data_IF_893659790010
#
_entry.id   IF_893659790010
#
_cell.length_a   1.000
_cell.length_b   1.000
_cell.length_c   1.000
_cell.angle_alpha   90.00
_cell.angle_beta   90.00
_cell.angle_gamma   90.00
#
_symmetry.space_group_name_H-M   'P 1'
#
loop_
_entity.id
_entity.type
_entity.pdbx_description
1 polymer ?
#
# COMPACT_ATOMS: atom_id res chain seq x y z
N UNK A 1 -13.32 75.67 72.29
CA UNK A 1 -13.95 76.75 71.71
C UNK A 1 -14.50 76.22 70.22
N UNK A 2 -15.58 76.18 70.97
CA UNK A 2 -16.75 75.92 69.67
C UNK A 2 -16.93 75.26 68.36
N UNK A 3 -17.77 74.03 68.42
CA UNK A 3 -19.38 74.19 67.54
C UNK A 3 -18.73 73.67 66.19
N UNK A 4 -19.64 72.58 65.57
CA UNK A 4 -21.29 72.10 66.28
C UNK A 4 -21.07 70.72 65.51
N UNK A 5 -22.10 70.27 66.13
CA UNK A 5 -23.00 68.94 65.75
C UNK A 5 -24.47 69.81 64.65
N UNK A 6 -24.46 68.47 64.28
CA UNK A 6 -25.75 69.13 63.46
C UNK A 6 -26.17 67.72 62.36
N UNK A 7 -27.08 66.76 62.89
CA UNK A 7 -27.65 65.54 62.57
C UNK A 7 -28.57 65.87 61.47
N UNK A 8 -28.95 65.38 60.51
CA UNK A 8 -30.00 64.99 59.71
C UNK A 8 -30.66 63.36 59.38
N UNK A 9 -31.23 62.68 59.59
CA UNK A 9 -31.81 61.50 59.52
C UNK A 9 -31.97 60.69 57.98
N UNK A 10 -32.76 59.41 57.85
CA UNK A 10 -32.04 58.85 56.48
C UNK A 10 -33.47 59.25 55.51
N UNK A 11 -33.19 58.82 54.25
CA UNK A 11 -33.57 58.17 53.28
C UNK A 11 -33.16 56.93 52.83
N UNK A 12 -34.46 55.90 52.69
CA UNK A 12 -34.90 54.81 52.15
C UNK A 12 -34.67 55.06 50.96
N UNK A 13 -34.00 54.24 49.80
CA UNK A 13 -34.58 53.56 48.46
C UNK A 13 -33.61 52.60 48.06
N UNK A 14 -34.11 51.12 47.40
CA UNK A 14 -33.83 50.41 46.61
C UNK A 14 -33.13 49.68 46.38
N UNK A 15 -32.57 48.55 46.79
CA UNK A 15 -31.80 47.12 46.16
C UNK A 15 -31.96 47.36 44.82
N UNK A 16 -30.83 47.41 44.05
CA UNK A 16 -30.30 46.75 42.59
C UNK A 16 -29.29 45.64 43.09
N UNK A 17 -30.37 44.33 43.09
CA UNK A 17 -29.59 42.98 43.04
C UNK A 17 -29.21 42.86 41.83
N UNK A 18 -27.97 42.63 41.34
CA UNK A 18 -27.24 41.20 40.52
C UNK A 18 -25.35 41.26 40.47
N UNK A 19 -25.07 40.69 41.47
CA UNK A 19 -23.96 39.86 41.78
C UNK A 19 -24.46 38.67 40.79
N UNK A 20 -23.54 38.33 40.05
CA UNK A 20 -23.23 36.99 39.16
C UNK A 20 -23.86 36.01 40.09
N UNK A 21 -24.87 34.88 40.01
CA UNK A 21 -24.20 33.91 40.71
C UNK A 21 -24.20 32.57 39.89
N UNK A 22 -23.20 32.95 38.87
CA UNK A 22 -22.22 31.76 38.25
C UNK A 22 -20.84 31.23 39.08
N UNK A 23 -20.63 31.43 40.14
CA UNK A 23 -19.49 30.99 41.20
C UNK A 23 -19.71 29.91 42.38
N UNK A 24 -20.50 29.68 42.83
CA UNK A 24 -21.26 28.70 43.88
C UNK A 24 -22.12 27.73 43.01
N UNK A 25 -21.63 26.54 42.12
CA UNK A 25 -22.25 25.32 41.56
C UNK A 25 -21.66 24.40 42.12
N UNK A 26 -21.90 23.86 43.50
CA UNK A 26 -21.75 22.31 43.91
C UNK A 26 -22.41 21.08 42.29
N UNK A 27 -21.48 20.74 41.67
CA UNK A 27 -21.90 19.94 40.85
C UNK A 27 -22.35 18.96 41.16
N UNK A 28 -24.06 18.18 41.69
CA UNK A 28 -23.91 17.14 42.26
C UNK A 28 -23.20 16.30 41.83
N UNK A 29 -23.39 14.72 42.80
CA UNK A 29 -22.94 13.96 42.55
C UNK A 29 -23.05 12.53 41.47
N UNK A 30 -24.62 13.20 40.89
CA UNK A 30 -24.85 12.54 39.62
C UNK A 30 -23.92 12.89 38.26
N UNK A 31 -23.65 14.04 38.08
CA UNK A 31 -22.71 14.51 37.15
C UNK A 31 -21.03 13.72 37.21
N UNK A 32 -20.59 13.95 38.40
CA UNK A 32 -19.13 12.92 38.61
C UNK A 32 -19.26 11.62 38.04
N UNK A 33 -20.58 10.75 38.20
CA UNK A 33 -20.24 9.38 37.83
C UNK A 33 -20.53 9.03 36.01
N UNK A 34 -20.71 10.51 35.36
CA UNK A 34 -20.85 10.14 33.87
C UNK A 34 -19.54 10.52 33.13
N UNK A 35 -18.60 11.53 33.84
CA UNK A 35 -16.58 11.75 33.84
C UNK A 35 -15.74 10.58 34.00
N UNK A 36 -16.35 9.51 34.67
CA UNK A 36 -15.63 7.82 34.68
C UNK A 36 -15.82 7.19 33.83
N UNK A 37 -15.90 7.66 32.32
CA UNK A 37 -15.58 6.23 31.31
C UNK A 37 -14.31 5.92 31.89
N UNK A 38 -14.51 4.91 32.19
CA UNK A 38 -13.05 3.42 31.87
C UNK A 38 -12.14 3.97 30.43
N UNK A 39 -11.55 4.36 30.37
CA UNK A 39 -10.62 4.16 29.22
C UNK A 39 -10.60 2.42 28.78
N UNK A 40 -11.44 2.38 27.70
CA UNK A 40 -11.34 1.17 26.97
C UNK A 40 -10.20 0.78 26.41
N UNK A 41 -9.77 -0.52 26.65
CA UNK A 41 -8.21 -1.02 26.31
C UNK A 41 -8.21 -0.96 24.65
N UNK A 42 -9.06 -1.24 24.28
CA UNK A 42 -8.99 -0.83 23.09
C UNK A 42 -8.27 0.32 22.53
N UNK A 43 -7.26 0.36 21.94
CA UNK A 43 -6.33 1.16 21.62
C UNK A 43 -7.09 2.56 20.47
N UNK A 44 -7.59 3.47 21.08
CA UNK A 44 -8.89 4.45 20.24
C UNK A 44 -7.58 4.65 19.03
N UNK A 45 -8.04 3.88 18.04
CA UNK A 45 -7.43 4.06 16.23
C UNK A 45 -7.56 5.57 16.44
N UNK A 46 -6.16 6.10 16.27
CA UNK A 46 -5.80 7.50 16.12
C UNK A 46 -6.59 7.82 15.02
N UNK A 47 -7.79 8.36 14.62
CA UNK A 47 -8.25 8.45 13.72
C UNK A 47 -8.01 9.70 13.07
N UNK A 48 -6.39 10.55 13.64
CA UNK A 48 -5.66 11.45 13.10
C UNK A 48 -4.67 10.41 11.85
N UNK A 49 -4.73 9.43 12.16
CA UNK A 49 -3.72 8.68 11.19
C UNK A 49 -4.49 7.85 10.19
N UNK A 50 -5.91 7.99 10.13
CA UNK A 50 -6.73 7.99 8.95
C UNK A 50 -6.81 8.72 8.26
N UNK A 51 -6.78 9.95 8.75
CA UNK A 51 -6.92 11.32 7.85
C UNK A 51 -5.76 11.89 6.82
N UNK A 52 -3.70 11.45 7.34
CA UNK A 52 -3.21 11.88 6.90
C UNK A 52 -2.52 10.97 5.50
N UNK A 53 -3.04 9.93 5.63
CA UNK A 53 -2.79 8.86 4.09
C UNK A 53 -3.76 8.36 2.90
N UNK A 54 -3.69 9.29 2.25
CA UNK A 54 -4.77 9.09 0.79
C UNK A 54 -5.63 7.84 0.52
N UNK A 55 -6.21 7.84 1.65
CA UNK A 55 -7.96 7.32 1.72
C UNK A 55 -8.99 8.16 1.17
N UNK A 56 -8.94 9.73 1.38
CA UNK A 56 -9.78 10.79 0.89
C UNK A 56 -9.23 11.35 0.31
N UNK A 57 -8.79 11.61 -0.94
CA UNK A 57 -8.75 12.45 -1.99
C UNK A 57 -7.70 12.13 -2.44
N UNK A 58 -7.13 13.15 -4.18
CA UNK A 58 -6.49 12.67 -4.98
C UNK A 58 -5.20 13.20 -4.85
N UNK A 59 -4.40 12.60 -3.48
CA UNK A 59 -3.58 12.84 -2.47
C UNK A 59 -2.38 11.57 -2.76
N UNK A 60 -0.79 11.75 -2.96
CA UNK A 60 -0.16 10.92 -3.08
C UNK A 60 0.28 10.36 -1.39
N UNK A 61 0.37 9.24 -1.03
CA UNK A 61 0.31 8.10 0.64
C UNK A 61 1.62 8.81 0.97
N UNK A 62 2.78 8.78 0.26
CA UNK A 62 4.01 8.98 0.34
C UNK A 62 4.78 10.57 0.64
N UNK A 63 4.81 10.92 -0.70
CA UNK A 63 4.84 12.63 -0.41
C UNK A 63 3.84 13.80 -0.51
N UNK A 64 3.02 13.31 -0.15
CA UNK A 64 1.95 14.18 0.06
C UNK A 64 1.43 14.85 -1.01
N UNK A 65 1.68 15.07 -2.17
CA UNK A 65 1.75 15.44 -3.77
C UNK A 65 0.14 15.72 -3.89
N UNK A 66 -0.49 16.80 -4.19
CA UNK A 66 -1.68 17.36 -4.22
C UNK A 66 -1.96 18.05 -5.64
N UNK A 67 -3.03 18.18 -6.09
CA UNK A 67 -3.51 18.97 -7.38
C UNK A 67 -3.34 19.96 -7.42
N UNK A 68 -2.46 20.99 -8.35
CA UNK A 68 -2.28 22.24 -8.43
C UNK A 68 -3.45 23.17 -9.18
N UNK A 69 -3.53 24.24 -8.40
CA UNK A 69 -4.28 25.44 -9.34
C UNK A 69 -3.60 26.24 -10.24
N UNK A 70 -4.08 26.14 -11.83
CA UNK A 70 -3.83 26.51 -12.57
C UNK A 70 -4.84 27.21 -13.54
N UNK A 71 -4.49 27.46 -14.81
CA UNK A 71 -5.09 27.91 -15.91
C UNK A 71 -5.48 27.33 -17.03
N UNK A 72 -6.14 27.51 -17.89
CA UNK A 72 -5.97 27.29 -19.55
C UNK A 72 -6.18 28.70 -20.20
N UNK A 73 -5.10 28.86 -20.55
CA UNK A 73 -5.06 30.45 -21.45
C UNK A 73 -5.54 30.31 -22.84
N UNK A 74 -6.10 30.82 -23.71
CA UNK A 74 -6.98 30.83 -24.93
C UNK A 74 -5.68 31.69 -25.43
N UNK A 75 -5.86 31.95 -27.33
CA UNK A 75 -4.87 32.63 -27.78
C UNK A 75 -5.21 34.31 -27.56
N UNK A 76 -6.85 34.02 -27.17
CA UNK A 76 -6.99 35.91 -26.92
C UNK A 76 -6.58 36.06 -25.10
N UNK A 77 -5.87 35.21 -24.71
CA UNK A 77 -5.19 35.77 -23.42
C UNK A 77 -6.37 35.51 -22.03
N UNK A 78 -8.08 35.05 -22.51
CA UNK A 78 -8.77 34.50 -21.37
C UNK A 78 -8.69 33.53 -20.63
N UNK A 79 -8.11 33.64 -18.83
CA UNK A 79 -8.17 32.67 -17.82
C UNK A 79 -8.98 31.93 -17.48
N UNK A 80 -9.46 30.76 -17.78
CA UNK A 80 -10.06 29.69 -17.49
C UNK A 80 -9.82 28.79 -16.06
N UNK A 81 -9.81 28.87 -14.97
CA UNK A 81 -9.55 28.42 -13.58
C UNK A 81 -9.72 26.34 -13.81
N UNK A 82 -8.86 26.05 -13.52
CA UNK A 82 -8.63 24.38 -13.51
C UNK A 82 -7.06 23.54 -12.88
N UNK A 83 -8.00 22.85 -12.30
CA UNK A 83 -7.37 21.91 -11.16
C UNK A 83 -5.98 20.98 -12.10
N UNK A 84 -4.96 21.46 -12.07
CA UNK A 84 -3.74 20.05 -12.40
C UNK A 84 -3.28 18.72 -11.35
N UNK A 85 -4.11 17.80 -12.08
CA UNK A 85 -3.98 16.77 -11.00
C UNK A 85 -2.70 16.34 -10.89
N UNK A 86 -1.79 15.64 -9.81
CA UNK A 86 -1.03 14.56 -9.58
C UNK A 86 -0.60 13.58 -10.33
N UNK A 87 -0.11 13.21 -11.16
CA UNK A 87 0.09 11.97 -11.96
C UNK A 87 0.44 10.98 -10.95
N UNK A 88 -0.80 10.27 -10.26
CA UNK A 88 -1.12 9.47 -9.26
C UNK A 88 -1.59 7.68 -9.61
N UNK A 89 -0.34 6.77 -9.40
CA UNK A 89 -0.45 5.36 -9.57
C UNK A 89 -0.86 4.60 -8.97
N UNK A 90 -1.55 3.45 -8.83
CA UNK A 90 -2.00 2.43 -7.75
C UNK A 90 -0.64 1.62 -8.55
N UNK A 91 0.28 1.28 -7.79
CA UNK A 91 1.30 0.47 -7.37
C UNK A 91 1.48 -0.54 -6.47
N UNK A 92 1.76 -1.94 -6.81
CA UNK A 92 2.65 -2.82 -5.88
C UNK A 92 4.13 -2.50 -5.86
N UNK A 93 4.39 -2.15 -4.45
CA UNK A 93 5.84 -1.90 -4.12
C UNK A 93 6.04 -3.10 -3.61
N UNK A 94 7.37 -3.22 -3.41
CA UNK A 94 7.99 -4.42 -3.07
C UNK A 94 8.45 -4.16 -1.53
N UNK A 95 8.46 -4.71 -0.58
CA UNK A 95 8.97 -4.44 0.76
C UNK A 95 10.14 -5.19 1.65
N UNK A 96 11.51 -5.10 1.46
CA UNK A 96 12.24 -6.44 1.44
C UNK A 96 12.30 -6.93 2.80
N UNK A 97 11.92 -5.80 3.85
CA UNK A 97 12.26 -7.05 5.10
C UNK A 97 11.24 -7.70 5.62
N UNK A 98 9.93 -6.91 5.35
CA UNK A 98 8.81 -8.32 5.47
C UNK A 98 8.39 -8.69 4.46
N UNK A 99 9.17 -8.70 3.20
CA UNK A 99 9.15 -10.03 1.86
C UNK A 99 7.73 -9.92 1.80
N UNK A 100 7.40 -8.60 1.26
CA UNK A 100 5.70 -9.11 1.15
C UNK A 100 5.73 -7.58 -0.35
N UNK A 101 4.32 -7.18 -0.74
CA UNK A 101 4.31 -6.65 -2.14
C UNK A 101 3.00 -5.77 -1.41
N UNK A 102 3.38 -4.08 -0.76
CA UNK A 102 2.33 -2.98 -0.47
C UNK A 102 1.69 -2.50 -2.08
N UNK A 103 0.51 -2.41 -1.81
CA UNK A 103 -0.52 -1.25 -2.61
C UNK A 103 -0.42 -0.32 -2.20
N UNK A 104 0.09 0.94 -3.00
CA UNK A 104 -0.18 1.81 -2.56
C UNK A 104 -0.94 2.65 -3.71
N UNK A 105 -0.98 3.96 -3.44
CA UNK A 105 -1.31 5.25 -4.25
C UNK A 105 -0.05 6.23 -4.54
N UNK A 106 0.39 6.26 -5.31
CA UNK A 106 1.45 6.95 -4.89
C UNK A 106 1.96 7.92 -6.59
N UNK A 107 2.68 8.77 -6.41
CA UNK A 107 3.12 9.57 -7.31
C UNK A 107 4.24 8.83 -8.22
N UNK A 108 4.43 9.52 -9.49
CA UNK A 108 5.57 9.23 -10.42
C UNK A 108 6.82 9.46 -9.58
N UNK A 109 6.89 10.56 -8.68
CA UNK A 109 8.15 11.30 -8.31
C UNK A 109 8.46 10.37 -7.10
N UNK A 110 7.58 9.50 -6.56
CA UNK A 110 7.79 9.00 -5.07
C UNK A 110 8.19 7.75 -5.83
N UNK A 111 7.78 7.33 -6.99
CA UNK A 111 8.41 5.74 -7.28
C UNK A 111 10.10 6.10 -7.86
N UNK A 112 10.04 7.22 -7.83
CA UNK A 112 11.57 7.62 -8.64
C UNK A 112 12.33 7.31 -7.29
N UNK A 113 11.93 7.88 -6.20
CA UNK A 113 12.56 8.60 -4.55
C UNK A 113 12.80 7.19 -3.70
N UNK A 114 11.72 6.12 -4.11
CA UNK A 114 11.79 4.83 -3.21
C UNK A 114 12.86 4.18 -4.14
N UNK A 115 12.78 4.14 -5.12
CA UNK A 115 14.11 3.78 -5.93
C UNK A 115 15.19 4.02 -5.59
N UNK A 116 15.37 5.31 -5.17
CA UNK A 116 17.11 6.34 -4.50
C UNK A 116 17.59 5.81 -2.90
N UNK A 117 15.88 6.03 -1.95
CA UNK A 117 16.25 5.93 -0.84
C UNK A 117 16.04 4.82 0.01
N UNK A 118 15.20 4.07 -0.41
CA UNK A 118 14.01 2.91 -0.04
C UNK A 118 12.79 3.37 0.95
N UNK A 119 11.89 1.85 0.86
CA UNK A 119 10.75 2.39 1.02
C UNK A 119 10.56 2.80 2.76
N UNK A 120 10.89 2.23 3.36
CA UNK A 120 11.19 2.19 4.78
C UNK A 120 10.99 3.44 5.69
N UNK A 121 12.49 4.24 5.10
CA UNK A 121 13.02 5.73 5.23
C UNK A 121 11.93 6.50 4.48
N UNK A 122 11.68 6.46 3.76
CA UNK A 122 10.26 7.67 2.75
C UNK A 122 8.69 7.63 3.38
N UNK A 123 8.49 6.14 4.20
CA UNK A 123 7.18 6.19 5.05
C UNK A 123 7.65 6.19 6.53
N UNK A 124 8.59 6.56 7.09
CA UNK A 124 8.97 6.96 8.33
C UNK A 124 9.31 8.87 8.08
N UNK A 125 9.36 9.07 6.94
CA UNK A 125 9.20 10.77 6.44
C UNK A 125 8.08 10.66 6.58
N UNK A 126 7.20 10.15 6.18
CA UNK A 126 6.00 10.62 5.80
C UNK A 126 4.85 9.87 6.95
N UNK A 127 5.12 9.56 7.81
CA UNK A 127 4.55 9.00 9.69
C UNK A 127 3.71 7.59 8.40
N UNK A 128 3.99 7.17 7.59
CA UNK A 128 3.27 5.89 7.74
C UNK A 128 3.21 4.32 7.86
N UNK A 129 2.61 4.01 8.68
CA UNK A 129 2.64 2.70 8.96
C UNK A 129 2.29 1.72 7.57
N UNK A 130 3.19 0.94 7.57
CA UNK A 130 3.42 0.15 5.99
C UNK A 130 2.91 -1.16 6.89
N UNK A 131 2.40 -1.55 7.84
CA UNK A 131 2.12 -2.71 8.21
C UNK A 131 0.73 -3.01 7.84
N UNK A 132 0.57 -1.83 8.56
CA UNK A 132 -1.50 -1.40 8.84
C UNK A 132 -1.89 -1.87 7.22
N UNK A 133 -0.95 -1.39 6.21
CA UNK A 133 -1.59 -1.59 4.42
C UNK A 133 -2.05 -2.66 3.90
N UNK A 134 -2.47 -2.77 2.96
CA UNK A 134 -3.16 -3.62 2.65
C UNK A 134 -1.98 -4.29 1.86
N UNK A 135 -1.43 -5.82 2.11
CA UNK A 135 -0.07 -5.86 1.13
C UNK A 135 -0.61 -7.54 0.64
N UNK A 136 0.27 -7.60 -0.03
CA UNK A 136 -0.16 -9.43 -0.80
C UNK A 136 1.45 -9.80 -0.56
N UNK A 137 1.37 -11.20 0.22
CA UNK A 137 2.57 -12.02 0.14
C UNK A 137 3.40 -12.44 -1.00
N UNK A 138 4.81 -12.52 -1.35
CA UNK A 138 5.75 -12.02 -2.53
C UNK A 138 5.36 -13.68 -2.68
N UNK A 139 5.28 -14.35 -1.81
CA UNK A 139 5.13 -16.07 -1.98
C UNK A 139 5.46 -16.87 -1.14
N UNK A 140 3.93 -17.10 0.05
CA UNK A 140 4.19 -18.23 1.18
C UNK A 140 4.80 -19.63 0.05
N UNK A 141 4.22 -19.76 -0.80
CA UNK A 141 4.23 -21.33 -1.46
C UNK A 141 5.39 -21.47 -1.74
N UNK A 142 6.44 -20.39 -2.12
CA UNK A 142 7.43 -20.19 -2.90
C UNK A 142 8.56 -20.35 -1.71
N UNK A 143 8.33 -19.82 -0.83
CA UNK A 143 9.24 -19.54 0.42
C UNK A 143 9.15 -21.35 1.29
N UNK A 144 8.24 -21.94 1.16
CA UNK A 144 7.78 -23.38 1.51
C UNK A 144 8.32 -24.16 0.92
N UNK A 145 8.18 -23.84 -0.86
CA UNK A 145 8.67 -24.78 -2.20
C UNK A 145 10.17 -24.72 -2.10
N UNK A 146 10.78 -23.45 -1.96
CA UNK A 146 12.49 -23.81 -1.89
C UNK A 146 13.05 -24.22 -0.24
N UNK A 147 12.36 -24.45 0.38
CA UNK A 147 12.90 -25.60 2.18
C UNK A 147 12.95 -26.46 1.54
N UNK A 148 11.83 -26.97 0.80
CA UNK A 148 11.16 -28.41 0.40
C UNK A 148 11.98 -28.90 -0.42
N UNK A 149 12.68 -28.40 -1.62
CA UNK A 149 13.54 -28.62 -2.96
C UNK A 149 14.56 -28.01 -3.43
N UNK A 150 15.28 -26.81 -2.70
CA UNK A 150 16.22 -26.58 -3.36
C UNK A 150 15.77 -25.43 -4.40
N UNK A 151 17.56 -25.38 -4.97
CA UNK A 151 17.66 -24.35 -6.08
C UNK A 151 15.89 -23.93 -7.35
N UNK A 152 15.79 -23.01 -7.23
CA UNK A 152 14.35 -22.71 -8.31
C UNK A 152 14.66 -23.70 -9.98
N UNK A 153 13.78 -24.44 -9.98
CA UNK A 153 13.94 -25.16 -11.62
C UNK A 153 13.77 -24.13 -12.78
N UNK A 154 15.08 -24.21 -13.26
CA UNK A 154 14.99 -23.34 -14.83
C UNK A 154 13.59 -23.68 -15.53
N UNK A 155 13.14 -22.11 -16.10
CA UNK A 155 11.82 -22.07 -16.89
C UNK A 155 11.51 -22.92 -17.91
N UNK A 156 11.33 -24.18 -18.37
CA UNK A 156 11.05 -24.92 -19.17
C UNK A 156 10.31 -24.48 -20.55
N UNK A 157 11.00 -24.66 -21.30
CA UNK A 157 10.97 -24.36 -23.00
C UNK A 157 9.20 -24.62 -22.92
N UNK A 158 8.28 -23.78 -23.09
CA UNK A 158 6.75 -24.27 -23.46
C UNK A 158 6.43 -24.47 -24.54
N UNK A 159 7.75 -24.31 -25.94
CA UNK A 159 7.80 -24.79 -27.15
C UNK A 159 8.58 -26.04 -27.58
N UNK A 160 9.51 -26.83 -26.80
CA UNK A 160 9.96 -27.70 -26.86
C UNK A 160 8.63 -28.74 -26.65
N UNK A 161 8.93 -29.51 -27.81
CA UNK A 161 7.93 -31.08 -27.90
C UNK A 161 8.14 -31.50 -26.45
N UNK A 162 7.31 -32.55 -25.95
CA UNK A 162 6.95 -32.74 -24.88
C UNK A 162 7.19 -34.21 -25.24
N UNK A 163 8.07 -35.06 -24.79
CA UNK A 163 8.88 -36.03 -24.90
C UNK A 163 10.30 -36.06 -26.16
N UNK A 164 11.18 -37.18 -25.64
CA UNK A 164 12.34 -37.29 -26.48
C UNK A 164 12.28 -37.38 -28.05
N UNK A 165 13.02 -36.60 -29.00
CA UNK A 165 12.84 -36.11 -30.17
C UNK A 165 12.61 -37.85 -31.10
N UNK A 166 11.54 -37.81 -31.76
CA UNK A 166 11.01 -39.12 -32.10
C UNK A 166 12.31 -39.07 -33.77
N UNK A 167 12.91 -40.05 -34.24
CA UNK A 167 13.67 -40.35 -34.62
C UNK A 167 13.22 -40.89 -36.19
N UNK A 168 13.05 -39.34 -36.96
CA UNK A 168 12.55 -39.64 -38.17
C UNK A 168 13.21 -40.02 -39.60
N UNK A 169 13.23 -41.32 -39.85
CA UNK A 169 14.40 -41.92 -41.12
C UNK A 169 12.99 -41.91 -42.40
N UNK A 170 13.69 -40.97 -43.02
CA UNK A 170 13.23 -40.96 -44.50
C UNK A 170 12.85 -42.31 -45.43
N UNK A 171 11.68 -42.78 -46.20
CA UNK A 171 11.11 -43.68 -46.59
C UNK A 171 13.20 -44.40 -47.45
N UNK A 172 13.24 -43.64 -48.32
CA UNK A 172 14.42 -44.16 -48.95
C UNK A 172 15.45 -44.56 -48.78
N UNK A 173 15.90 -44.15 -47.44
CA UNK A 173 16.50 -44.44 -46.33
C UNK A 173 16.12 -46.36 -46.06
N UNK A 174 15.34 -46.29 -45.21
CA UNK A 174 14.55 -47.79 -45.20
C UNK A 174 15.08 -48.31 -46.40
N UNK A 175 14.21 -48.42 -47.89
CA UNK A 175 14.05 -48.88 -48.74
C UNK A 175 16.41 -49.20 -49.16
N UNK A 176 16.72 -48.38 -49.20
CA UNK A 176 18.06 -48.12 -49.11
C UNK A 176 19.02 -49.30 -48.44
N UNK A 177 18.31 -49.12 -46.81
CA UNK A 177 18.75 -50.25 -45.86
C UNK A 177 18.36 -51.72 -46.32
N UNK A 178 16.91 -51.90 -46.96
CA UNK A 178 16.62 -53.16 -46.68
C UNK A 178 17.15 -53.62 -47.65
N UNK A 179 17.40 -53.01 -48.95
CA UNK A 179 18.56 -53.52 -50.34
C UNK A 179 19.69 -53.87 -49.97
N UNK A 180 20.04 -53.80 -48.94
CA UNK A 180 21.28 -53.77 -48.19
C UNK A 180 21.36 -54.95 -46.87
N UNK A 181 20.31 -55.62 -46.69
CA UNK A 181 19.81 -56.68 -46.22
C UNK A 181 20.01 -56.40 -44.57
N UNK A 182 20.62 -55.25 -44.27
CA UNK A 182 20.37 -54.39 -42.58
C UNK A 182 18.87 -54.37 -42.11
N UNK A 183 19.05 -54.83 -40.81
CA UNK A 183 17.66 -54.91 -40.22
C UNK A 183 17.14 -53.56 -39.81
N UNK A 184 16.20 -52.86 -40.26
CA UNK A 184 15.93 -51.11 -40.35
C UNK A 184 15.33 -51.19 -38.51
N UNK A 185 14.94 -51.84 -37.97
CA UNK A 185 14.47 -51.75 -36.93
C UNK A 185 15.24 -51.91 -35.68
N UNK A 186 16.26 -52.75 -36.07
CA UNK A 186 17.22 -53.05 -34.90
C UNK A 186 18.38 -51.49 -34.92
N UNK A 187 18.26 -51.26 -36.27
CA UNK A 187 19.54 -50.40 -36.39
C UNK A 187 18.73 -49.35 -35.67
N UNK A 188 17.66 -48.88 -35.95
CA UNK A 188 16.90 -47.58 -35.27
C UNK A 188 16.91 -47.76 -34.29
N UNK A 189 16.92 -49.24 -33.28
CA UNK A 189 16.99 -49.09 -31.89
C UNK A 189 18.37 -48.64 -31.37
N UNK A 190 19.28 -49.33 -31.82
CA UNK A 190 20.79 -49.14 -31.20
C UNK A 190 21.13 -47.46 -31.93
N UNK A 191 20.62 -46.71 -32.73
CA UNK A 191 20.82 -45.35 -33.05
C UNK A 191 20.03 -44.37 -31.42
N UNK A 192 18.59 -45.05 -31.70
CA UNK A 192 17.96 -44.56 -30.79
C UNK A 192 18.76 -44.33 -28.98
N UNK A 193 19.02 -45.19 -28.79
CA UNK A 193 19.84 -45.52 -27.66
C UNK A 193 20.64 -45.06 -27.21
N UNK A 194 21.92 -44.98 -28.89
CA UNK A 194 23.24 -44.79 -28.61
C UNK A 194 22.87 -42.74 -28.40
N UNK A 195 21.71 -42.22 -28.46
CA UNK A 195 21.64 -40.56 -28.60
C UNK A 195 20.30 -40.38 -27.64
N UNK A 196 19.96 -41.27 -27.01
CA UNK A 196 18.88 -41.01 -26.50
C UNK A 196 17.50 -40.37 -26.79
N UNK A 197 17.24 -41.10 -27.63
CA UNK A 197 15.84 -40.57 -28.62
C UNK A 197 15.08 -41.74 -28.48
N UNK A 198 13.64 -41.76 -28.32
CA UNK A 198 12.59 -42.46 -28.47
C UNK A 198 12.61 -43.01 -30.09
N UNK A 199 12.14 -44.12 -30.18
CA UNK A 199 11.70 -44.82 -31.25
C UNK A 199 10.58 -44.91 -31.03
N UNK A 200 9.52 -44.51 -31.84
CA UNK A 200 7.48 -44.64 -32.41
C UNK A 200 7.57 -45.51 -31.98
#
# INVERSE_FOLDING_TARGET
MSTAMLTLKPTATVSHGSKSAFAAGNLTAKFQKMAMTTPSPVARVNTTVENIHGKSGRKCMLTGKKANNGYTVSFSHIRNKKLQGANLQYKRVYWPEQQRYIRLRISTNALKTINKVGLEKMAERAGLDLMSLAYTDADPKRREWLVENGAAPAKKNKRAPTGPKKLFVPKWKQERMAKKGQDVAAETKKFAERWGMQTA
#
